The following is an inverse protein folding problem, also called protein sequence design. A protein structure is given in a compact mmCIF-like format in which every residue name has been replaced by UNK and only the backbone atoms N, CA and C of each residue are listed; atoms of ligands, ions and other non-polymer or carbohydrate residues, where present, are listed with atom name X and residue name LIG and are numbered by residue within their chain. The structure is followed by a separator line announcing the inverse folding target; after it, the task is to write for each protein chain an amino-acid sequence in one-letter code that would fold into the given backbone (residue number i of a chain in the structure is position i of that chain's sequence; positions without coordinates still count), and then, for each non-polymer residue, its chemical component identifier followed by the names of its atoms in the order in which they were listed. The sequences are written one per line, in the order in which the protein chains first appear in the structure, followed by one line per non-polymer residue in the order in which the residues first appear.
data_IF_678963677181
#
_entry.id   IF_678963677181
#
_cell.length_a   1.000
_cell.length_b   1.000
_cell.length_c   1.000
_cell.angle_alpha   90.00
_cell.angle_beta   90.00
_cell.angle_gamma   90.00
#
_symmetry.space_group_name_H-M   'P 1'
#
loop_
_entity.id
_entity.type
_entity.pdbx_description
1 polymer ?
#
# COMPACT_ATOMS: atom_id res chain seq x y z
N UNK A 1 0.24 -17.53 -78.54
CA UNK A 1 0.69 -17.49 -77.23
C UNK A 1 0.37 -16.15 -77.21
N UNK A 2 -0.27 -14.81 -76.90
CA UNK A 2 -0.01 -13.57 -76.88
C UNK A 2 -0.80 -12.84 -75.64
N UNK A 3 -2.38 -13.41 -75.48
CA UNK A 3 -3.47 -13.32 -74.89
C UNK A 3 -3.33 -13.06 -73.14
N UNK A 4 -2.38 -13.93 -72.71
CA UNK A 4 -2.04 -14.37 -71.00
C UNK A 4 -2.04 -13.27 -70.17
N UNK A 5 -1.13 -11.98 -70.72
CA UNK A 5 -0.41 -10.65 -70.40
C UNK A 5 -0.90 -9.97 -69.25
N UNK A 6 -2.50 -9.65 -69.89
CA UNK A 6 -3.06 -8.94 -68.96
C UNK A 6 -3.40 -9.86 -67.39
N UNK A 7 -3.97 -10.73 -67.96
CA UNK A 7 -4.53 -11.74 -66.69
C UNK A 7 -3.16 -11.81 -65.41
N UNK A 8 -1.90 -12.08 -65.91
CA UNK A 8 -1.08 -11.47 -65.28
C UNK A 8 -1.02 -10.93 -64.43
N UNK A 9 -1.48 -9.31 -64.82
CA UNK A 9 -0.85 -8.17 -64.20
C UNK A 9 -2.52 -8.26 -63.34
N UNK A 10 -3.12 -8.63 -63.76
CA UNK A 10 -4.47 -8.41 -62.88
C UNK A 10 -4.43 -8.97 -61.26
N UNK A 11 -4.29 -10.35 -61.61
CA UNK A 11 -4.12 -11.40 -60.45
C UNK A 11 -2.63 -10.89 -59.69
N UNK A 12 -1.57 -10.16 -60.37
CA UNK A 12 -0.65 -9.54 -59.55
C UNK A 12 -0.86 -8.33 -58.78
N UNK A 13 -1.61 -7.68 -59.22
CA UNK A 13 -2.63 -5.91 -58.88
C UNK A 13 -3.31 -6.55 -57.50
N UNK A 14 -4.28 -7.84 -57.67
CA UNK A 14 -5.10 -8.75 -56.69
C UNK A 14 -4.55 -8.95 -55.28
N UNK A 15 -3.34 -9.73 -55.86
CA UNK A 15 -2.21 -10.24 -54.61
C UNK A 15 -1.84 -9.04 -53.86
N UNK A 16 -1.10 -7.98 -54.47
CA UNK A 16 -0.53 -7.06 -54.05
C UNK A 16 -1.31 -5.96 -53.19
N UNK A 17 -3.20 -6.17 -53.60
CA UNK A 17 -3.82 -5.29 -52.79
C UNK A 17 -4.19 -6.17 -51.66
N UNK A 18 -4.84 -7.85 -51.65
CA UNK A 18 -4.46 -8.58 -50.67
C UNK A 18 -3.44 -8.35 -49.50
N UNK A 19 -2.19 -9.01 -50.06
CA UNK A 19 -1.04 -8.65 -49.17
C UNK A 19 -0.87 -7.19 -47.99
N UNK A 20 -1.19 -6.22 -49.02
CA UNK A 20 -0.61 -4.94 -48.43
C UNK A 20 -2.66 -4.25 -47.47
N UNK A 21 -3.81 -5.42 -47.35
CA UNK A 21 -5.00 -5.25 -46.67
C UNK A 21 -4.75 -6.12 -45.42
N UNK A 22 -3.84 -6.97 -45.84
CA UNK A 22 -3.62 -8.20 -44.59
C UNK A 22 -2.83 -7.50 -43.56
N UNK A 23 -1.52 -7.14 -44.22
CA UNK A 23 -0.61 -6.12 -43.60
C UNK A 23 -1.13 -5.23 -42.86
N UNK A 24 -2.20 -4.36 -43.50
CA UNK A 24 -2.77 -3.41 -42.11
C UNK A 24 -3.90 -4.16 -41.20
N UNK A 25 -4.12 -5.24 -41.71
CA UNK A 25 -5.03 -5.97 -40.46
C UNK A 25 -4.10 -6.25 -39.63
N UNK A 26 -3.36 -6.93 -39.68
CA UNK A 26 -2.01 -7.39 -38.80
C UNK A 26 -1.92 -6.12 -37.85
N UNK A 27 -0.80 -4.79 -38.30
CA UNK A 27 -0.73 -3.71 -37.74
C UNK A 27 -1.77 -3.29 -36.81
N UNK A 28 -3.04 -3.14 -37.76
CA UNK A 28 -3.97 -2.56 -36.39
C UNK A 28 -4.39 -3.46 -35.48
N UNK A 29 -4.36 -4.84 -35.53
CA UNK A 29 -4.74 -6.06 -34.75
C UNK A 29 -3.29 -5.47 -33.65
N UNK A 30 -2.22 -5.38 -33.80
CA UNK A 30 -0.77 -5.29 -33.30
C UNK A 30 -1.03 -3.88 -32.32
N UNK A 31 -1.48 -3.01 -32.50
CA UNK A 31 -1.84 -1.62 -32.26
C UNK A 31 -2.83 -1.73 -31.12
N UNK A 32 -4.30 -2.44 -31.27
CA UNK A 32 -5.12 -2.70 -30.75
C UNK A 32 -4.83 -3.50 -29.60
N UNK A 33 -3.92 -4.59 -29.63
CA UNK A 33 -3.22 -5.24 -28.92
C UNK A 33 -2.70 -4.55 -27.82
N UNK A 34 -1.63 -3.88 -27.58
CA UNK A 34 -0.94 -3.00 -27.36
C UNK A 34 -1.66 -1.64 -26.51
N UNK A 35 -3.09 -1.29 -26.91
CA UNK A 35 -3.56 -0.15 -26.38
C UNK A 35 -4.72 -1.40 -25.32
N UNK A 36 -5.02 -2.18 -25.90
CA UNK A 36 -5.62 -2.99 -24.76
C UNK A 36 -5.17 -3.56 -23.30
N UNK A 37 -3.64 -3.68 -23.69
CA UNK A 37 -2.88 -3.81 -22.28
C UNK A 37 -2.40 -2.76 -21.49
N UNK A 38 -2.75 -1.79 -22.40
CA UNK A 38 -2.72 -0.03 -21.28
C UNK A 38 -3.85 -0.21 -20.59
N UNK A 39 -5.05 -0.11 -21.74
CA UNK A 39 -6.34 -0.08 -20.72
C UNK A 39 -6.60 -0.80 -19.67
N UNK A 40 -6.08 -2.29 -19.48
CA UNK A 40 -5.77 -3.51 -18.36
C UNK A 40 -5.09 -2.57 -17.24
N UNK A 41 -3.97 -1.55 -17.23
CA UNK A 41 -3.47 -1.22 -16.30
C UNK A 41 -4.67 0.05 -15.87
N UNK A 42 -5.02 0.33 -16.65
CA UNK A 42 -5.85 1.70 -16.10
C UNK A 42 -7.32 1.29 -15.46
N UNK A 43 -7.50 -0.29 -16.22
CA UNK A 43 -8.55 -1.08 -15.33
C UNK A 43 -8.23 -1.20 -13.95
N UNK A 44 -6.99 -2.17 -13.86
CA UNK A 44 -6.86 -2.61 -12.70
C UNK A 44 -6.56 -1.58 -11.59
N UNK A 45 -6.10 -0.19 -12.21
CA UNK A 45 -6.01 1.06 -11.35
C UNK A 45 -7.39 1.25 -10.75
N UNK A 46 -8.59 1.69 -11.55
CA UNK A 46 -10.00 1.75 -11.34
C UNK A 46 -10.60 0.76 -10.33
N UNK A 47 -10.20 -0.50 -10.56
CA UNK A 47 -11.15 -1.36 -9.88
C UNK A 47 -10.23 -1.63 -8.42
N UNK A 48 -9.02 -1.30 -8.03
CA UNK A 48 -8.30 -1.23 -6.89
C UNK A 48 -9.13 -0.01 -5.93
N UNK A 49 -9.38 1.22 -6.62
CA UNK A 49 -9.26 2.43 -6.03
C UNK A 49 -11.03 2.12 -5.83
N UNK A 50 -11.97 1.65 -6.26
CA UNK A 50 -13.33 1.65 -6.11
C UNK A 50 -13.77 0.25 -5.03
N UNK A 51 -12.79 -0.81 -4.79
CA UNK A 51 -12.58 -1.50 -4.10
C UNK A 51 -12.68 -0.90 -2.14
N UNK A 52 -11.39 0.19 -2.40
CA UNK A 52 -11.26 1.07 -1.30
C UNK A 52 -12.76 1.90 -0.78
N UNK A 53 -12.99 2.64 -1.87
CA UNK A 53 -14.32 3.82 -1.92
C UNK A 53 -15.44 2.73 -1.18
N UNK A 54 -15.25 1.49 -1.88
CA UNK A 54 -16.60 0.73 -1.36
C UNK A 54 -16.59 0.32 0.10
N UNK A 55 -15.23 0.32 0.37
CA UNK A 55 -14.66 -0.44 1.84
C UNK A 55 -14.95 0.86 2.73
N UNK A 56 -14.71 1.68 2.48
CA UNK A 56 -15.36 3.19 3.38
C UNK A 56 -16.53 3.18 3.21
N UNK A 57 -17.45 3.35 2.47
CA UNK A 57 -18.73 3.61 2.17
C UNK A 57 -19.35 2.23 2.95
N UNK A 58 -19.26 0.69 2.99
CA UNK A 58 -19.56 -0.34 3.72
C UNK A 58 -18.91 -0.04 5.29
N UNK A 59 -18.10 0.97 5.56
CA UNK A 59 -17.82 0.69 6.95
C UNK A 59 -18.56 2.16 7.59
N UNK A 60 -19.27 3.06 6.77
CA UNK A 60 -19.72 3.74 7.45
C UNK A 60 -21.05 3.34 7.56
N UNK A 61 -21.68 2.15 6.74
CA UNK A 61 -23.24 2.06 6.91
C UNK A 61 -22.77 0.70 7.98
N UNK A 62 -21.92 0.23 8.48
CA UNK A 62 -21.47 -0.71 9.16
C UNK A 62 -21.45 -0.26 10.62
N UNK A 63 -20.59 1.21 10.42
CA UNK A 63 -20.61 2.13 11.77
C UNK A 63 -21.91 2.90 12.22
N UNK A 64 -22.87 3.14 11.04
CA UNK A 64 -24.33 3.15 11.67
C UNK A 64 -25.26 2.29 12.53
N UNK A 65 -24.65 1.01 11.71
CA UNK A 65 -25.59 -0.10 11.64
C UNK A 65 -25.15 -0.44 13.35
N UNK A 66 -23.87 -0.68 13.91
CA UNK A 66 -23.65 -0.84 14.95
C UNK A 66 -23.75 0.40 16.14
N UNK A 67 -23.88 1.55 15.43
CA UNK A 67 -24.35 2.67 16.19
C UNK A 67 -26.12 2.81 16.79
N UNK A 68 -26.51 2.20 16.29
CA UNK A 68 -28.02 1.95 16.12
C UNK A 68 -28.64 0.70 17.22
N UNK A 69 -27.54 -0.35 17.02
CA UNK A 69 -28.06 -1.81 17.90
C UNK A 69 -27.48 -1.38 19.00
N UNK A 70 -26.28 -0.65 19.33
CA UNK A 70 -25.64 0.02 20.42
C UNK A 70 -26.54 0.66 21.43
N UNK A 71 -27.23 1.51 20.56
CA UNK A 71 -28.63 2.83 21.19
C UNK A 71 -29.51 1.57 21.30
N UNK A 72 -29.79 0.86 20.79
CA UNK A 72 -31.09 -0.31 21.02
C UNK A 72 -30.91 -1.19 22.18
N UNK A 73 -29.87 -1.60 22.45
CA UNK A 73 -29.36 -1.98 23.64
C UNK A 73 -29.46 -1.39 24.88
N UNK A 74 -29.08 -0.23 24.81
CA UNK A 74 -28.66 0.92 26.38
C UNK A 74 -30.00 1.45 26.48
N UNK A 75 -31.27 1.62 25.61
CA UNK A 75 -32.67 1.43 25.92
C UNK A 75 -33.38 0.29 26.77
N UNK A 76 -32.73 -0.48 26.84
CA UNK A 76 -33.36 -1.62 27.41
C UNK A 76 -32.66 -1.93 28.70
N UNK A 77 -32.04 -1.29 28.99
CA UNK A 77 -30.80 -1.70 30.20
C UNK A 77 -30.65 -0.12 31.20
N UNK A 78 -31.03 0.97 30.67
CA UNK A 78 -30.84 2.13 31.51
C UNK A 78 -32.44 2.89 31.39
N UNK A 79 -32.13 3.61 32.31
CA UNK A 79 -33.62 4.45 32.66
C UNK A 79 -33.35 6.04 31.50
N UNK A 80 -34.28 6.63 31.29
CA UNK A 80 -33.59 7.33 29.52
C UNK A 80 -33.64 8.65 29.70
N UNK A 81 -32.73 8.87 30.47
CA UNK A 81 -31.73 9.98 30.76
C UNK A 81 -30.02 10.25 30.37
N UNK A 82 -29.89 8.95 30.41
CA UNK A 82 -28.60 9.14 29.45
C UNK A 82 -28.19 9.00 28.48
N UNK A 83 -28.08 10.40 27.56
CA UNK A 83 -28.26 11.01 26.42
C UNK A 83 -27.11 10.07 25.20
N UNK A 84 -27.88 9.46 24.21
CA UNK A 84 -26.98 8.13 23.78
C UNK A 84 -26.59 8.68 22.69
N UNK A 85 -26.91 9.77 22.41
CA UNK A 85 -26.28 10.89 20.75
C UNK A 85 -24.98 10.83 20.85
N UNK A 86 -24.47 10.52 21.78
CA UNK A 86 -22.38 10.61 21.45
C UNK A 86 -22.01 9.62 20.95
N UNK A 87 -22.85 8.53 21.02
CA UNK A 87 -22.86 6.94 20.38
C UNK A 87 -23.10 6.65 19.04
N UNK A 88 -24.17 7.39 18.32
CA UNK A 88 -24.38 7.91 17.01
C UNK A 88 -23.31 8.43 16.22
N UNK A 89 -22.81 7.50 14.94
CA UNK A 89 -21.67 8.42 14.01
C UNK A 89 -22.50 10.07 13.43
N UNK A 90 -22.64 11.06 14.02
CA UNK A 90 -22.94 12.34 13.52
C UNK A 90 -22.33 12.30 12.19
N UNK A 91 -22.48 12.34 10.75
CA UNK A 91 -21.71 12.60 10.15
C UNK A 91 -23.01 14.28 9.67
N UNK A 92 -22.40 15.18 9.12
CA UNK A 92 -22.95 16.25 8.47
C UNK A 92 -22.58 16.24 7.35
N UNK A 93 -24.37 16.81 6.50
CA UNK A 93 -24.53 16.97 5.27
C UNK A 93 -23.76 16.38 3.75
N UNK A 94 -22.56 17.23 3.82
CA UNK A 94 -21.20 16.97 3.05
C UNK A 94 -20.70 15.81 3.46
N UNK A 95 -20.73 15.53 4.66
CA UNK A 95 -19.95 14.31 4.20
C UNK A 95 -21.03 12.83 4.18
N UNK A 96 -22.39 13.09 4.67
CA UNK A 96 -23.31 12.59 3.79
C UNK A 96 -23.28 12.60 2.50
N UNK A 97 -23.40 13.60 1.55
CA UNK A 97 -22.88 13.49 0.05
C UNK A 97 -22.18 13.01 -0.28
N UNK A 98 -21.02 13.29 -0.04
CA UNK A 98 -19.52 12.26 0.26
C UNK A 98 -19.43 11.02 0.22
N UNK A 99 -20.34 10.44 1.30
CA UNK A 99 -20.51 8.92 1.33
C UNK A 99 -21.38 8.42 0.29
N UNK A 100 -22.45 8.85 -0.35
CA UNK A 100 -23.43 8.27 -0.89
C UNK A 100 -22.92 8.55 -2.54
N UNK A 101 -22.26 9.54 -2.57
CA UNK A 101 -20.84 9.66 -4.31
C UNK A 101 -20.25 8.83 -4.05
N UNK A 102 -19.17 8.46 -3.10
CA UNK A 102 -18.06 7.64 -3.13
C UNK A 102 -18.85 5.97 -3.68
N UNK A 103 -20.85 5.95 -3.15
CA UNK A 103 -21.24 4.61 -3.33
C UNK A 103 -21.79 4.40 -4.34
N UNK A 104 -21.90 5.11 -4.92
CA UNK A 104 -22.17 5.41 -6.29
C UNK A 104 -21.11 5.12 -7.38
N UNK A 105 -20.23 6.14 -7.53
CA UNK A 105 -18.85 6.06 -7.96
C UNK A 105 -17.78 4.89 -7.70
N UNK A 106 -18.19 4.07 -7.04
CA UNK A 106 -17.74 2.49 -6.75
C UNK A 106 -18.17 1.64 -7.49
N UNK A 107 -19.61 1.38 -7.18
CA UNK A 107 -20.55 0.93 -7.93
C UNK A 107 -20.53 1.04 -10.00
N UNK A 108 -20.76 2.34 -10.34
CA UNK A 108 -20.30 2.59 -11.86
C UNK A 108 -18.88 1.73 -12.75
N UNK A 109 -17.88 2.72 -11.14
CA UNK A 109 -16.28 2.04 -11.59
C UNK A 109 -16.23 -0.10 -11.58
N UNK A 110 -17.27 -0.48 -11.08
CA UNK A 110 -17.60 -2.33 -10.57
C UNK A 110 -18.32 -2.10 -12.12
N UNK A 111 -19.42 -1.79 -12.77
CA UNK A 111 -19.95 -1.55 -13.98
C UNK A 111 -18.46 -1.69 -14.87
N UNK A 112 -17.95 -0.41 -15.39
CA UNK A 112 -17.01 -0.21 -16.41
C UNK A 112 -16.15 -1.75 -16.24
N UNK A 113 -15.55 -2.06 -15.02
CA UNK A 113 -14.54 -2.96 -14.77
C UNK A 113 -15.22 -4.38 -14.98
N UNK A 114 -16.18 -4.33 -15.48
CA UNK A 114 -16.77 -5.61 -15.59
C UNK A 114 -17.27 -5.54 -17.07
N UNK A 115 -17.60 -4.55 -17.61
CA UNK A 115 -17.84 -4.37 -19.06
C UNK A 115 -16.18 -4.69 -19.95
N UNK A 116 -15.27 -4.28 -19.44
CA UNK A 116 -13.53 -4.33 -19.64
C UNK A 116 -13.28 -6.03 -19.96
N UNK A 117 -13.55 -6.52 -18.27
CA UNK A 117 -13.19 -7.97 -18.89
C UNK A 117 -13.81 -8.93 -19.27
N UNK A 118 -15.58 -8.57 -19.94
CA UNK A 118 -16.65 -9.51 -20.82
C UNK A 118 -15.72 -9.20 -21.93
N UNK A 119 -15.88 -8.02 -22.44
CA UNK A 119 -15.23 -7.53 -23.76
C UNK A 119 -14.23 -8.30 -24.15
N UNK A 120 -12.73 -8.31 -22.92
CA UNK A 120 -11.42 -8.93 -23.22
C UNK A 120 -11.78 -10.49 -23.13
N UNK A 121 -12.68 -10.83 -22.68
CA UNK A 121 -13.02 -12.25 -22.96
C UNK A 121 -13.41 -12.80 -23.84
N UNK A 122 -14.05 -11.99 -25.11
CA UNK A 122 -14.35 -12.23 -26.42
C UNK A 122 -13.25 -12.77 -27.41
N UNK A 123 -12.35 -13.11 -27.43
CA UNK A 123 -11.39 -13.77 -28.29
C UNK A 123 -10.97 -13.19 -29.59
N UNK A 124 -12.26 -12.78 -30.17
CA UNK A 124 -12.53 -12.49 -31.52
C UNK A 124 -12.67 -10.98 -31.57
N UNK A 125 -11.44 -10.77 -31.26
CA UNK A 125 -10.72 -8.82 -31.93
C UNK A 125 -10.75 -8.47 -33.22
N UNK A 126 -10.74 -9.35 -34.39
CA UNK A 126 -11.08 -8.87 -35.95
C UNK A 126 -11.86 -8.63 -36.49
N UNK A 127 -13.10 -8.53 -35.94
CA UNK A 127 -14.36 -7.78 -35.98
C UNK A 127 -14.60 -6.56 -35.75
N UNK A 128 -14.35 -5.61 -36.89
CA UNK A 128 -14.49 -4.05 -36.87
C UNK A 128 -15.23 -3.72 -36.26
N UNK A 129 -16.76 -4.61 -36.31
CA UNK A 129 -17.82 -3.68 -35.33
C UNK A 129 -17.32 -3.82 -33.57
N UNK A 130 -17.01 -4.52 -33.54
CA UNK A 130 -15.99 -4.65 -31.59
C UNK A 130 -15.47 -2.81 -31.12
N UNK A 131 -15.16 -2.17 -32.57
CA UNK A 131 -14.15 -1.27 -32.52
C UNK A 131 -15.13 -0.12 -31.81
N UNK A 132 -16.57 0.26 -31.83
CA UNK A 132 -17.22 1.00 -31.64
C UNK A 132 -17.19 0.67 -29.94
N UNK A 133 -18.00 -0.43 -29.41
CA UNK A 133 -17.75 -0.54 -28.23
C UNK A 133 -16.66 -0.13 -27.37
N UNK A 134 -15.34 -0.98 -27.85
CA UNK A 134 -14.01 -0.30 -27.26
C UNK A 134 -13.94 1.27 -27.06
N UNK A 135 -14.03 2.28 -28.00
CA UNK A 135 -14.30 3.49 -28.05
C UNK A 135 -14.65 4.24 -26.64
N UNK A 136 -16.38 3.56 -26.59
CA UNK A 136 -17.05 3.48 -25.57
C UNK A 136 -16.67 3.65 -24.60
N UNK A 137 -16.13 2.01 -24.14
CA UNK A 137 -15.58 2.01 -22.93
C UNK A 137 -14.33 2.73 -22.63
N UNK A 138 -13.26 3.05 -23.53
CA UNK A 138 -12.55 4.21 -23.52
C UNK A 138 -12.81 5.60 -22.94
N UNK A 139 -13.80 5.91 -23.33
CA UNK A 139 -14.54 7.35 -22.79
C UNK A 139 -14.77 6.71 -21.17
N UNK A 140 -15.54 5.59 -21.25
CA UNK A 140 -15.88 5.29 -19.90
C UNK A 140 -15.05 5.31 -18.68
N UNK A 141 -13.61 4.03 -18.94
CA UNK A 141 -12.59 4.41 -18.56
C UNK A 141 -12.13 5.45 -18.13
N UNK A 142 -11.82 6.65 -18.57
CA UNK A 142 -11.31 8.37 -18.77
C UNK A 142 -12.03 8.65 -18.05
N UNK A 143 -13.28 8.94 -17.99
CA UNK A 143 -14.48 9.70 -17.27
C UNK A 143 -14.35 9.13 -15.93
N UNK A 144 -14.50 7.81 -15.60
CA UNK A 144 -14.19 7.55 -14.20
C UNK A 144 -13.08 7.38 -13.39
N UNK A 145 -12.21 7.36 -14.26
CA UNK A 145 -10.93 8.06 -13.73
C UNK A 145 -10.71 9.12 -13.24
N UNK A 146 -11.42 10.32 -13.95
CA UNK A 146 -11.29 11.39 -13.54
C UNK A 146 -12.05 11.50 -12.67
N UNK A 147 -13.30 11.19 -12.40
CA UNK A 147 -14.50 11.37 -11.73
C UNK A 147 -13.95 10.89 -10.23
N UNK A 148 -13.07 9.68 -9.96
CA UNK A 148 -12.67 9.22 -8.86
C UNK A 148 -11.31 9.89 -8.66
N UNK A 149 -10.67 10.80 -9.38
CA UNK A 149 -9.42 11.84 -9.14
C UNK A 149 -10.07 13.13 -8.24
N UNK A 150 -11.04 13.64 -8.99
CA UNK A 150 -11.73 14.81 -8.28
C UNK A 150 -12.35 14.44 -7.04
N UNK A 151 -13.22 13.61 -7.07
CA UNK A 151 -13.62 12.88 -5.78
C UNK A 151 -12.64 13.39 -4.33
N UNK A 152 -11.39 12.13 -4.72
CA UNK A 152 -10.61 12.48 -3.67
C UNK A 152 -9.92 13.84 -3.37
N UNK A 153 -9.72 14.68 -4.41
CA UNK A 153 -9.34 16.25 -4.40
C UNK A 153 -10.19 16.88 -3.57
N UNK A 154 -11.45 16.61 -3.97
CA UNK A 154 -12.24 17.27 -3.29
C UNK A 154 -12.56 16.93 -1.54
N UNK A 155 -12.17 15.56 -1.49
CA UNK A 155 -11.83 15.61 0.36
C UNK A 155 -10.83 15.97 0.47
N UNK A 156 -9.67 15.95 -0.04
CA UNK A 156 -8.29 17.10 -0.19
C UNK A 156 -8.49 18.20 0.49
N UNK A 157 -9.14 19.25 -0.52
CA UNK A 157 -9.99 20.30 -0.72
C UNK A 157 -10.47 20.90 1.11
N UNK A 158 -11.68 19.92 1.05
CA UNK A 158 -12.17 20.27 2.21
C UNK A 158 -12.03 19.78 3.33
N UNK A 159 -10.63 19.25 3.33
CA UNK A 159 -10.89 18.52 4.80
C UNK A 159 -11.14 17.58 5.20
N UNK A 160 -12.08 16.84 4.39
CA UNK A 160 -13.16 15.84 5.02
C UNK A 160 -12.46 14.76 6.56
N UNK A 161 -13.26 15.13 7.48
CA UNK A 161 -12.71 14.49 8.78
C UNK A 161 -13.32 13.18 9.18
N UNK A 162 -14.49 12.85 8.01
CA UNK A 162 -15.02 11.47 7.93
C UNK A 162 -13.81 10.47 8.08
N UNK A 163 -12.43 10.32 7.95
CA UNK A 163 -11.23 9.40 8.86
C UNK A 163 -11.60 9.52 10.28
N UNK A 164 -11.57 10.61 10.95
CA UNK A 164 -11.44 11.06 12.34
C UNK A 164 -12.21 10.31 12.89
N UNK A 165 -13.53 10.77 12.87
CA UNK A 165 -14.85 11.06 12.84
C UNK A 165 -14.96 9.40 12.86
N UNK A 166 -14.77 8.44 11.64
CA UNK A 166 -14.73 7.41 11.63
C UNK A 166 -14.09 6.64 12.90
N UNK A 167 -12.65 6.90 12.83
CA UNK A 167 -11.72 6.66 13.79
C UNK A 167 -12.53 6.42 15.09
N UNK A 168 -12.70 7.67 16.03
CA UNK A 168 -13.45 7.60 17.05
C UNK A 168 -14.79 7.01 16.98
N UNK A 169 -15.68 7.00 16.71
CA UNK A 169 -16.70 6.01 16.46
C UNK A 169 -16.28 4.28 15.94
N UNK A 170 -15.27 3.98 15.61
CA UNK A 170 -14.53 3.05 15.46
C UNK A 170 -14.02 2.11 16.89
N UNK A 171 -13.22 3.72 17.01
CA UNK A 171 -12.21 2.88 18.77
C UNK A 171 -13.33 2.62 19.89
N UNK A 172 -14.68 3.59 19.91
CA UNK A 172 -15.92 3.31 20.91
C UNK A 172 -16.33 1.95 20.60
N UNK A 173 -16.64 1.98 19.42
CA UNK A 173 -16.95 0.28 19.14
C UNK A 173 -16.24 -0.94 19.24
N UNK A 174 -15.31 -1.05 18.86
CA UNK A 174 -14.25 -1.75 18.85
C UNK A 174 -13.45 -2.08 20.30
N UNK A 175 -13.38 -1.06 21.45
CA UNK A 175 -13.02 -1.09 22.68
C UNK A 175 -14.05 -2.76 23.04
N UNK A 176 -14.78 -2.88 23.18
CA UNK A 176 -16.25 -4.08 23.15
C UNK A 176 -15.38 -5.17 22.85
N UNK A 177 -14.90 -5.96 21.82
CA UNK A 177 -14.79 -6.62 20.93
C UNK A 177 -13.77 -7.40 20.54
N UNK A 178 -12.61 -6.81 20.97
CA UNK A 178 -11.55 -7.71 20.56
C UNK A 178 -10.66 -8.72 21.20
N UNK A 179 -10.28 -9.91 21.40
CA UNK A 179 -9.80 -10.81 22.21
C UNK A 179 -9.16 -12.03 22.23
N UNK A 180 -8.68 -11.75 21.01
CA UNK A 180 -7.73 -13.52 20.05
C UNK A 180 -6.96 -12.68 19.33
N UNK A 181 -5.94 -14.01 19.10
CA UNK A 181 -4.75 -13.55 18.16
C UNK A 181 -4.22 -14.99 17.44
N UNK A 182 -3.08 -14.74 16.40
CA UNK A 182 -2.32 -15.88 15.64
C UNK A 182 -1.04 -15.85 15.37
N UNK A 183 -0.27 -16.65 14.84
CA UNK A 183 1.32 -15.54 13.80
C UNK A 183 2.28 -16.93 12.94
N UNK A 184 2.48 -16.94 12.06
CA UNK A 184 3.33 -18.19 11.02
C UNK A 184 4.57 -17.63 10.55
N UNK A 185 5.30 -18.09 9.47
CA UNK A 185 7.47 -18.08 9.06
C UNK A 185 7.63 -17.59 7.70
N UNK A 186 8.68 -17.54 7.47
CA UNK A 186 9.78 -16.95 6.47
C UNK A 186 10.12 -17.20 5.68
N UNK A 187 11.53 -16.78 4.40
CA UNK A 187 11.05 -15.51 3.68
C UNK A 187 12.16 -15.27 2.64
N UNK A 188 13.36 -15.96 1.68
CA UNK A 188 14.26 -14.89 0.92
C UNK A 188 14.87 -15.91 0.46
N UNK A 189 15.62 -15.23 -1.06
CA UNK A 189 16.51 -13.58 -1.02
C UNK A 189 17.17 -13.93 -2.57
N UNK A 190 17.27 -12.82 -3.19
CA UNK A 190 18.26 -12.14 -4.02
C UNK A 190 17.95 -11.14 -5.08
N UNK A 191 16.95 -10.81 -5.41
CA UNK A 191 15.57 -10.02 -5.88
C UNK A 191 15.85 -8.54 -4.91
N UNK A 192 17.19 -8.33 -4.20
CA UNK A 192 17.09 -7.14 -3.03
C UNK A 192 16.70 -6.05 -2.48
N UNK A 193 16.67 -4.78 -3.57
CA UNK A 193 15.95 -3.52 -2.98
C UNK A 193 14.67 -3.62 -3.53
N UNK A 194 14.21 -3.99 -4.24
CA UNK A 194 12.38 -4.29 -4.35
C UNK A 194 12.15 -5.35 -3.59
N UNK A 195 12.80 -6.45 -3.22
CA UNK A 195 12.92 -7.57 -1.72
C UNK A 195 12.77 -6.83 -0.91
N UNK A 196 13.62 -5.18 -0.60
CA UNK A 196 13.67 -4.83 1.00
C UNK A 196 12.45 -3.85 0.96
N UNK A 197 11.46 -3.32 0.15
CA UNK A 197 10.60 -2.66 -0.05
C UNK A 197 9.52 -4.07 0.38
N UNK A 198 9.23 -4.87 -0.57
CA UNK A 198 8.40 -5.55 -0.27
C UNK A 198 8.59 -6.88 0.67
N UNK A 199 9.80 -6.79 1.52
CA UNK A 199 9.60 -7.78 2.63
C UNK A 199 9.78 -6.70 4.01
N UNK A 200 9.75 -5.19 4.00
CA UNK A 200 9.41 -4.08 5.37
C UNK A 200 7.81 -4.80 4.86
N UNK A 201 7.45 -4.50 3.52
CA UNK A 201 5.99 -4.52 3.41
C UNK A 201 5.16 -6.13 3.50
N UNK A 202 5.91 -6.95 3.38
CA UNK A 202 5.50 -8.49 3.91
C UNK A 202 5.59 -8.74 5.42
N UNK A 203 6.80 -8.71 5.91
CA UNK A 203 7.22 -8.52 7.50
C UNK A 203 5.82 -7.67 8.35
N UNK A 204 4.87 -6.47 7.73
CA UNK A 204 4.53 -5.59 8.14
C UNK A 204 2.83 -6.53 7.89
N UNK A 205 2.99 -7.26 6.62
CA UNK A 205 1.32 -7.72 6.72
C UNK A 205 1.38 -9.09 7.43
N UNK A 206 2.57 -9.34 7.62
CA UNK A 206 2.51 -10.44 8.96
C UNK A 206 2.67 -10.20 10.27
N UNK A 207 3.13 -8.80 10.92
CA UNK A 207 2.64 -8.41 12.01
C UNK A 207 1.16 -7.55 11.63
N UNK A 208 0.53 -7.08 10.95
CA UNK A 208 -0.78 -6.86 10.61
C UNK A 208 -1.76 -8.34 10.46
N UNK A 209 -1.32 -9.50 10.09
CA UNK A 209 -1.78 -10.89 10.41
C UNK A 209 -1.87 -11.28 11.72
N UNK A 210 -1.16 -11.09 12.55
CA UNK A 210 -1.14 -10.67 14.07
C UNK A 210 -1.93 -9.65 13.87
N UNK A 211 -2.44 -8.77 13.53
CA UNK A 211 -3.57 -7.75 14.57
C UNK A 211 -4.85 -8.16 13.50
N UNK A 212 -5.86 -7.90 14.33
CA UNK A 212 -7.21 -8.14 14.16
C UNK A 212 -7.53 -6.94 12.97
N UNK A 213 -7.99 -7.18 11.55
CA UNK A 213 -8.54 -6.06 10.65
C UNK A 213 -9.26 -5.46 11.07
N UNK A 214 -9.32 -4.09 11.45
CA UNK A 214 -11.10 -4.04 12.26
C UNK A 214 -12.01 -3.21 11.18
N UNK A 215 -11.40 -3.17 9.82
CA UNK A 215 -12.56 -2.20 9.14
C UNK A 215 -12.43 -3.32 7.63
N UNK A 216 -13.46 -3.12 6.88
CA UNK A 216 -13.43 -3.57 5.19
C UNK A 216 -12.05 -2.74 4.86
N UNK A 217 -11.72 -1.24 4.78
CA UNK A 217 -10.83 -0.26 4.39
C UNK A 217 -9.70 -0.86 4.82
N UNK A 218 -9.12 -1.05 6.14
CA UNK A 218 -8.00 -1.86 6.31
C UNK A 218 -7.89 -3.26 5.60
N UNK A 219 -8.89 -4.05 5.07
CA UNK A 219 -8.84 -5.28 4.75
C UNK A 219 -8.47 -5.24 3.60
N UNK A 220 -9.55 -4.39 2.66
CA UNK A 220 -9.19 -3.84 1.01
C UNK A 220 -8.32 -3.55 0.85
N UNK A 221 -7.00 -2.71 1.50
CA UNK A 221 -5.59 -1.85 1.77
C UNK A 221 -4.89 -3.12 1.89
N UNK A 222 -4.84 -3.95 2.93
CA UNK A 222 -4.24 -5.23 3.57
C UNK A 222 -4.12 -6.39 1.53
N UNK A 223 -5.64 -6.50 1.27
CA UNK A 223 -5.59 -7.40 0.00
C UNK A 223 -4.94 -6.96 -0.67
N UNK A 224 -4.71 -5.50 -1.11
CA UNK A 224 -3.88 -5.01 -2.68
C UNK A 224 -2.49 -5.04 -2.16
N UNK A 225 -2.33 -4.93 -0.61
CA UNK A 225 -0.44 -4.74 -0.49
C UNK A 225 -0.34 -6.17 -1.02
N UNK A 226 -1.13 -7.39 -0.54
CA UNK A 226 -0.31 -8.68 -0.99
C UNK A 226 -0.57 -9.04 -1.89
N UNK A 227 -1.55 -7.99 -3.07
CA UNK A 227 -1.39 -8.33 -4.15
C UNK A 227 0.05 -8.00 -5.20
N UNK A 228 0.29 -6.71 -4.36
CA UNK A 228 1.53 -6.24 -5.17
C UNK A 228 2.85 -6.84 -4.36
N UNK A 229 2.52 -7.59 -3.37
CA UNK A 229 4.15 -8.59 -3.16
C UNK A 229 3.85 -9.86 -3.82
N UNK A 230 2.59 -10.02 -4.32
CA UNK A 230 2.61 -11.51 -5.50
C UNK A 230 2.57 -11.46 -6.07
N UNK A 231 2.34 -10.33 -7.13
CA UNK A 231 3.03 -9.38 -8.03
C UNK A 231 4.33 -9.19 -8.82
N UNK A 232 5.07 -8.89 -7.42
CA UNK A 232 6.32 -8.56 -7.15
C UNK A 232 6.84 -10.20 -6.96
N UNK A 233 7.06 -11.03 -6.71
CA UNK A 233 7.50 -12.44 -6.27
C UNK A 233 7.15 -12.55 -7.83
N UNK A 234 6.06 -12.96 -8.47
CA UNK A 234 6.33 -13.83 -9.47
C UNK A 234 6.71 -13.39 -10.43
N UNK A 235 7.07 -12.14 -10.63
CA UNK A 235 8.14 -10.98 -11.82
C UNK A 235 9.52 -11.84 -11.36
N UNK A 236 10.10 -11.88 -10.04
CA UNK A 236 11.21 -12.17 -9.74
C UNK A 236 11.58 -13.48 -10.38
N UNK A 237 10.35 -14.74 -9.52
CA UNK A 237 10.59 -15.98 -10.16
C UNK A 237 10.39 -15.81 -11.28
N UNK A 238 9.58 -15.43 -12.13
CA UNK A 238 10.05 -15.02 -13.61
C UNK A 238 11.19 -15.29 -14.12
N UNK A 239 12.00 -14.10 -13.64
CA UNK A 239 13.24 -13.93 -14.17
C UNK A 239 14.57 -14.84 -13.56
N UNK A 240 14.47 -14.92 -12.48
CA UNK A 240 15.01 -16.23 -11.83
C UNK A 240 15.13 -17.50 -12.64
N UNK A 241 14.09 -18.34 -13.10
CA UNK A 241 13.83 -18.86 -14.00
C UNK A 241 14.01 -19.03 -15.56
N UNK A 242 14.35 -17.63 -16.03
CA UNK A 242 14.94 -17.72 -17.04
C UNK A 242 13.64 -17.81 -18.29
N UNK A 243 13.50 -16.95 -19.55
CA UNK A 243 13.15 -17.05 -20.64
C UNK A 243 14.02 -17.97 -21.67
N UNK A 244 14.43 -19.03 -21.01
CA UNK A 244 15.92 -19.48 -22.25
C UNK A 244 15.52 -20.04 -23.48
N UNK A 245 14.10 -20.40 -23.32
CA UNK A 245 13.46 -21.19 -24.74
C UNK A 245 13.04 -20.17 -25.83
N UNK A 246 12.72 -19.11 -25.52
CA UNK A 246 12.00 -18.17 -26.77
C UNK A 246 13.35 -17.49 -27.60
N UNK A 247 14.66 -16.80 -27.22
CA UNK A 247 15.17 -16.39 -27.91
C UNK A 247 16.64 -16.69 -28.36
N UNK A 248 16.80 -18.00 -27.69
CA UNK A 248 17.92 -18.77 -28.31
C UNK A 248 19.11 -18.75 -29.37
N UNK A 249 18.65 -17.72 -30.30
CA UNK A 249 19.46 -17.63 -31.37
C UNK A 249 20.19 -16.49 -31.14
N UNK A 250 20.19 -15.06 -29.81
CA UNK A 250 20.62 -14.49 -29.66
C UNK A 250 20.75 -14.24 -28.13
N UNK A 251 21.60 -14.46 -27.77
CA UNK A 251 22.32 -14.79 -26.09
C UNK A 251 22.03 -13.10 -25.65
N UNK A 252 23.13 -12.16 -26.24
CA UNK A 252 23.00 -11.08 -25.78
C UNK A 252 21.77 -10.09 -26.09
N UNK A 253 20.99 -9.93 -27.41
CA UNK A 253 19.66 -9.57 -27.07
C UNK A 253 18.34 -10.07 -26.11
N UNK A 254 18.51 -11.59 -25.95
CA UNK A 254 17.40 -12.17 -25.07
C UNK A 254 17.57 -11.64 -23.61
N UNK A 255 18.84 -11.09 -22.98
CA UNK A 255 19.34 -10.88 -21.92
C UNK A 255 18.50 -9.40 -21.78
N UNK A 256 19.08 -8.51 -22.89
CA UNK A 256 18.95 -7.37 -22.53
C UNK A 256 17.34 -7.05 -23.05
N UNK A 257 16.28 -7.96 -23.65
CA UNK A 257 14.71 -7.47 -23.75
C UNK A 257 14.53 -8.21 -22.40
N UNK A 258 15.25 -9.24 -21.53
CA UNK A 258 14.37 -9.28 -20.18
C UNK A 258 15.04 -8.67 -19.05
N UNK A 259 16.32 -8.28 -19.33
CA UNK A 259 16.36 -6.98 -18.20
C UNK A 259 15.55 -5.77 -18.57
N UNK A 260 15.11 -5.57 -20.04
CA UNK A 260 14.13 -4.33 -19.94
C UNK A 260 12.81 -4.14 -19.65
N UNK A 261 11.99 -5.46 -20.00
CA UNK A 261 11.13 -6.32 -19.51
C UNK A 261 11.31 -6.63 -17.77
N UNK A 262 12.25 -6.78 -17.10
CA UNK A 262 12.64 -6.68 -15.84
C UNK A 262 12.28 -5.02 -15.22
N UNK A 263 12.74 -4.01 -15.50
CA UNK A 263 12.87 -2.53 -15.43
C UNK A 263 11.79 -1.60 -15.50
N UNK A 264 10.95 -2.23 -16.56
CA UNK A 264 9.88 -2.28 -16.93
C UNK A 264 8.68 -2.60 -15.78
N UNK A 265 8.22 -4.38 -15.48
CA UNK A 265 7.77 -4.72 -14.43
C UNK A 265 8.28 -3.86 -12.93
N UNK A 266 9.56 -3.66 -12.42
CA UNK A 266 9.83 -3.00 -11.44
C UNK A 266 9.55 -1.23 -11.28
N UNK A 267 9.40 -0.79 -12.42
CA UNK A 267 8.75 0.77 -12.38
C UNK A 267 7.28 0.52 -12.14
N UNK A 268 6.67 -0.18 -13.04
CA UNK A 268 5.06 -0.77 -12.33
C UNK A 268 4.88 -0.65 -10.81
N UNK A 269 5.71 -1.90 -10.29
CA UNK A 269 5.79 -2.12 -9.43
C UNK A 269 5.94 -0.95 -7.88
N UNK A 270 7.00 -0.34 -8.30
CA UNK A 270 7.53 0.83 -7.92
C UNK A 270 6.15 1.83 -7.83
N UNK A 271 5.44 2.24 -8.89
CA UNK A 271 4.26 3.27 -9.26
C UNK A 271 2.98 2.35 -8.51
N UNK A 272 2.83 0.99 -8.00
CA UNK A 272 1.97 0.73 -7.42
C UNK A 272 2.16 0.59 -5.68
N UNK A 273 2.80 0.51 -5.26
CA UNK A 273 3.61 0.70 -3.99
C UNK A 273 3.74 2.22 -3.22
N UNK A 274 3.82 3.11 -4.14
CA UNK A 274 3.88 4.39 -4.24
C UNK A 274 2.39 4.54 -3.84
N UNK A 275 1.75 4.19 -5.08
CA UNK A 275 0.01 4.35 -4.90
C UNK A 275 -0.31 3.80 -3.61
N UNK A 276 0.27 2.91 -2.90
CA UNK A 276 -0.56 1.54 -2.20
C UNK A 276 0.15 2.75 -0.73
N UNK A 277 0.89 3.43 -0.80
CA UNK A 277 1.11 4.55 0.35
C UNK A 277 0.50 5.86 0.56
N UNK A 278 0.36 6.40 -1.16
CA UNK A 278 -0.28 7.74 -1.15
C UNK A 278 -1.96 6.96 -0.82
N UNK A 279 -2.51 6.12 -0.78
CA UNK A 279 -3.36 5.48 -0.71
C UNK A 279 -3.60 5.44 0.69
N UNK A 280 -2.86 4.47 1.50
CA UNK A 280 -3.01 4.92 3.59
C UNK A 280 -3.11 6.24 3.71
N UNK A 281 -2.05 7.44 3.35
CA UNK A 281 -2.16 9.02 3.63
C UNK A 281 -3.53 9.28 3.09
N UNK A 282 -4.26 9.44 1.57
CA UNK A 282 -5.20 10.16 1.75
C UNK A 282 -6.52 9.27 2.52
N UNK A 283 -6.56 8.12 2.47
CA UNK A 283 -7.46 7.56 3.55
C UNK A 283 -7.47 7.47 5.29
N UNK A 284 -6.09 8.38 5.91
CA UNK A 284 -6.11 8.82 7.05
C UNK A 284 -6.42 7.53 7.93
N UNK A 285 -6.33 6.32 7.58
CA UNK A 285 -6.81 5.08 9.07
C UNK A 285 -5.32 4.88 8.91
N UNK A 286 -5.47 5.00 10.88
CA UNK A 286 -4.17 4.19 11.23
C UNK A 286 -4.71 2.97 11.43
N UNK A 287 -3.81 1.76 12.13
CA UNK A 287 -3.27 0.48 12.62
C UNK A 287 -2.83 0.55 13.58
N UNK A 288 -3.90 -0.17 14.61
CA UNK A 288 -3.75 0.40 16.03
C UNK A 288 -3.26 -1.41 16.57
N UNK A 289 -2.07 -1.87 17.27
CA UNK A 289 -1.92 -2.85 18.28
C UNK A 289 -2.54 -2.85 19.36
N UNK A 290 -3.62 -3.91 19.59
CA UNK A 290 -3.70 -4.73 21.20
C UNK A 290 -2.63 -5.58 21.18
N UNK A 291 -1.70 -5.60 21.94
CA UNK A 291 -1.05 -6.52 22.97
C UNK A 291 -1.22 -6.56 24.17
N UNK A 292 -1.86 -7.44 24.93
CA UNK A 292 -1.98 -7.66 26.57
C UNK A 292 -0.70 -7.73 26.96
N UNK A 293 -1.49 -6.82 28.06
CA UNK A 293 -0.40 -5.84 28.65
C UNK A 293 0.63 -6.81 29.61
N UNK A 294 -0.11 -7.65 30.08
CA UNK A 294 0.16 -9.63 30.66
C UNK A 294 1.37 -9.69 30.14
N UNK A 295 2.13 -9.82 28.86
CA UNK A 295 2.76 -10.20 28.16
C UNK A 295 4.13 -9.40 28.44
N UNK A 296 4.06 -8.09 28.59
CA UNK A 296 5.32 -7.23 28.69
C UNK A 296 6.25 -7.87 29.60
N UNK A 297 7.17 -9.09 29.38
CA UNK A 297 8.57 -9.23 29.88
C UNK A 297 9.69 -8.72 29.30
N UNK A 298 9.57 -6.88 29.84
CA UNK A 298 10.98 -6.21 29.42
C UNK A 298 12.36 -6.90 29.51
N UNK A 299 12.77 -7.25 28.16
CA UNK A 299 14.51 -7.20 28.12
C UNK A 299 14.86 -5.91 27.68
N UNK A 300 15.86 -5.82 28.81
CA UNK A 300 16.34 -4.43 28.63
C UNK A 300 17.54 -4.64 27.10
N UNK A 301 16.91 -3.57 26.27
CA UNK A 301 17.71 -3.28 24.92
C UNK A 301 19.23 -3.46 25.37
N UNK A 302 20.05 -4.01 24.24
CA UNK A 302 21.27 -4.09 24.57
C UNK A 302 21.89 -3.34 23.27
N UNK A 303 21.91 -2.29 23.62
CA UNK A 303 22.86 -0.74 22.94
C UNK A 303 24.21 -1.04 22.30
N UNK A 304 24.64 -2.14 21.80
CA UNK A 304 25.65 -2.76 20.72
C UNK A 304 26.14 -2.27 19.80
N UNK A 305 26.91 -1.36 19.38
CA UNK A 305 27.32 -1.54 18.10
C UNK A 305 26.62 -0.26 16.81
N UNK A 306 25.39 -0.26 17.35
CA UNK A 306 24.58 0.49 16.54
C UNK A 306 24.94 2.51 15.57
N UNK A 307 25.86 2.66 16.71
CA UNK A 307 26.64 3.97 16.15
C UNK A 307 27.83 3.66 15.45
N UNK A 308 28.42 2.46 15.76
CA UNK A 308 29.90 1.93 14.75
C UNK A 308 29.47 1.98 13.44
N UNK A 309 27.77 1.27 13.08
CA UNK A 309 27.80 1.17 11.82
C UNK A 309 27.54 1.95 11.04
N UNK A 310 27.01 3.46 11.51
CA UNK A 310 26.52 4.49 10.67
C UNK A 310 28.05 5.30 10.38
N UNK A 311 28.71 5.12 11.55
CA UNK A 311 30.59 5.89 10.89
C UNK A 311 31.35 5.27 10.15
N UNK A 312 31.25 3.71 9.76
CA UNK A 312 31.90 3.64 8.87
C UNK A 312 31.17 3.26 8.00
N UNK A 313 29.85 3.18 7.89
CA UNK A 313 29.24 3.62 6.27
C UNK A 313 29.75 4.57 5.94
N UNK A 314 29.46 5.72 6.94
CA UNK A 314 29.68 7.09 6.70
C UNK A 314 31.16 7.50 5.69
N UNK A 315 32.01 6.95 6.49
CA UNK A 315 33.86 7.02 5.88
C UNK A 315 34.46 5.84 4.81
N UNK A 316 32.97 5.20 4.17
CA UNK A 316 33.50 4.40 3.18
C UNK A 316 32.80 5.10 2.48
N UNK A 317 31.68 5.74 2.62
CA UNK A 317 30.79 6.64 1.51
C UNK A 317 32.10 7.75 0.99
N UNK A 318 32.07 8.78 2.15
CA UNK A 318 33.23 10.08 1.90
C UNK A 318 35.09 9.36 1.53
N UNK A 319 34.67 8.31 0.99
CA UNK A 319 36.41 8.24 0.68
C UNK A 319 36.68 8.29 -0.96
N UNK A 320 35.27 9.34 -1.58
CA UNK A 320 35.44 9.26 -3.19
C UNK A 320 36.58 10.72 -3.42
N UNK A 321 36.77 10.29 -4.99
CA UNK A 321 37.83 11.51 -5.14
C UNK A 321 37.20 12.62 -5.35
N UNK A 322 37.83 13.23 -5.20
CA UNK A 322 37.43 14.91 -5.21
C UNK A 322 36.99 15.30 -7.32
N UNK A 323 37.74 14.23 -7.91
CA UNK A 323 37.69 14.77 -9.38
C UNK A 323 36.53 14.36 -10.06
N UNK A 324 35.45 13.80 -9.04
CA UNK A 324 34.08 13.22 -9.49
C UNK A 324 33.39 14.26 -9.35
N UNK A 325 32.65 15.61 -9.55
CA UNK A 325 32.07 16.54 -8.60
C UNK A 325 30.73 16.61 -8.55
N UNK A 326 30.17 15.88 -9.49
CA UNK A 326 29.10 15.28 -9.50
C UNK A 326 28.73 14.10 -8.35
N UNK A 327 29.13 13.11 -8.85
CA UNK A 327 28.94 12.40 -7.47
C UNK A 327 29.55 12.37 -6.34
N UNK A 328 30.71 13.72 -6.02
CA UNK A 328 31.14 14.43 -4.29
C UNK A 328 30.02 14.76 -4.64
N UNK A 329 28.92 15.71 -5.45
CA UNK A 329 28.09 16.46 -4.21
C UNK A 329 26.80 15.56 -3.97
N UNK A 330 26.54 14.94 -4.97
CA UNK A 330 25.35 13.75 -4.78
C UNK A 330 25.91 12.65 -2.96
N UNK A 331 27.43 12.41 -3.06
CA UNK A 331 26.90 11.85 -2.04
C UNK A 331 26.93 11.82 -0.45
N UNK A 332 27.24 13.35 0.00
CA UNK A 332 26.91 14.00 0.78
C UNK A 332 25.13 13.85 1.43
N UNK A 333 25.07 14.26 0.43
CA UNK A 333 23.26 14.20 0.17
C UNK A 333 22.62 12.56 0.33
N UNK A 334 23.28 11.10 -0.07
CA UNK A 334 22.83 10.15 -0.14
C UNK A 334 23.72 9.40 2.05
N UNK A 335 24.16 10.37 2.25
CA UNK A 335 24.96 10.04 3.60
C UNK A 335 23.49 10.67 4.61
N UNK A 336 23.11 12.07 3.86
CA UNK A 336 22.38 12.87 5.25
C UNK A 336 20.29 11.89 5.06
N UNK A 337 20.62 11.55 3.65
CA UNK A 337 18.93 10.43 3.72
C UNK A 337 19.32 9.47 4.19
N UNK A 338 20.40 8.39 4.64
CA UNK A 338 20.10 7.67 5.37
C UNK A 338 20.34 7.39 6.80
N UNK A 339 21.15 8.43 7.23
CA UNK A 339 20.89 8.92 8.60
C UNK A 339 19.69 9.38 9.29
N UNK A 340 19.24 10.48 8.26
CA UNK A 340 17.72 10.91 7.90
C UNK A 340 16.82 9.36 8.51
N UNK A 341 16.87 8.51 7.10
CA UNK A 341 16.22 6.94 7.69
C UNK A 341 16.80 6.20 8.80
N UNK A 342 17.63 6.27 9.28
CA UNK A 342 18.28 5.84 10.56
C UNK A 342 17.74 6.32 11.46
N UNK A 343 17.44 7.80 11.68
CA UNK A 343 16.04 8.72 13.12
C UNK A 343 15.78 7.81 13.08
N UNK A 344 14.73 8.33 12.14
CA UNK A 344 13.33 7.59 11.75
C UNK A 344 12.98 6.57 11.65
N UNK A 345 13.87 5.81 11.95
CA UNK A 345 13.74 3.90 12.12
C UNK A 345 14.15 3.70 13.46
N UNK A 346 14.91 4.82 14.34
CA UNK A 346 14.99 4.87 15.64
C UNK A 346 13.75 5.28 16.49
N UNK A 347 12.83 5.96 15.86
CA UNK A 347 12.29 6.94 16.80
C UNK A 347 11.06 6.03 16.29
N UNK A 348 10.50 5.35 15.02
CA UNK A 348 9.74 4.27 15.22
C UNK A 348 10.12 3.24 16.20
N UNK A 349 11.14 2.36 16.60
CA UNK A 349 11.36 1.81 17.38
C UNK A 349 11.22 2.03 18.73
N UNK A 350 11.69 3.39 19.10
CA UNK A 350 11.60 3.72 20.52
C UNK A 350 10.00 3.96 20.86
N UNK A 351 8.88 3.72 19.97
CA UNK A 351 7.10 3.61 20.07
C UNK A 351 7.10 2.58 20.13
N UNK A 352 7.35 1.46 19.58
CA UNK A 352 7.17 0.31 19.10
C UNK A 352 7.56 -0.91 20.22
N UNK A 353 7.34 -0.08 21.44
CA UNK A 353 8.32 -1.18 22.53
C UNK A 353 8.05 -2.52 22.77
N UNK A 354 6.79 -3.09 22.74
CA UNK A 354 6.41 -4.68 22.86
C UNK A 354 6.77 -5.05 21.40
N UNK A 355 6.66 -4.60 19.95
CA UNK A 355 6.57 -5.04 19.33
C UNK A 355 7.92 -5.79 18.42
N UNK A 356 8.95 -6.24 19.17
CA UNK A 356 10.11 -6.53 18.84
C UNK A 356 10.49 -7.96 18.18
N UNK A 357 10.80 -7.77 17.32
CA UNK A 357 12.16 -9.42 16.58
C UNK A 357 12.28 -9.21 15.45
N UNK A 358 10.67 -9.21 14.49
CA UNK A 358 11.03 -9.42 13.21
C UNK A 358 11.75 -8.26 12.76
N UNK A 359 10.65 -7.69 12.16
CA UNK A 359 10.26 -5.93 11.63
C UNK A 359 11.82 -5.08 11.66
N UNK A 360 11.85 -4.80 12.70
CA UNK A 360 13.66 -4.29 13.49
C UNK A 360 14.66 -4.59 12.84
N UNK A 361 14.72 -6.30 12.54
CA UNK A 361 15.87 -6.54 12.19
C UNK A 361 15.92 -6.66 10.58
N UNK A 362 14.92 -6.62 10.23
CA UNK A 362 14.86 -6.90 8.66
C UNK A 362 15.25 -5.34 8.21
N UNK A 363 14.41 -4.88 8.91
CA UNK A 363 15.00 -3.22 8.44
C UNK A 363 15.87 -2.62 8.57
N UNK A 364 16.90 -2.57 9.94
CA UNK A 364 18.08 -2.54 10.35
C UNK A 364 19.35 -2.88 9.25
N UNK A 365 19.11 -4.38 8.55
CA UNK A 365 19.60 -5.09 7.88
C UNK A 365 19.75 -4.59 6.40
N UNK A 366 18.15 -3.96 6.05
CA UNK A 366 18.19 -3.38 4.74
C UNK A 366 18.87 -1.92 4.77
N UNK A 367 18.51 -1.49 5.85
CA UNK A 367 19.64 -0.07 5.77
C UNK A 367 21.12 -0.44 5.56
N UNK A 368 21.30 -1.55 6.17
CA UNK A 368 22.89 -1.77 6.01
C UNK A 368 23.27 -2.21 4.69
N UNK A 369 21.89 -3.09 4.01
CA UNK A 369 22.38 -3.59 2.26
C UNK A 369 22.27 -2.49 1.43
N UNK A 370 21.63 -0.97 1.77
CA UNK A 370 21.26 -0.37 1.05
C UNK A 370 22.82 0.51 1.24
N UNK A 371 23.12 1.08 2.61
CA UNK A 371 24.66 1.44 2.18
C UNK A 371 25.90 1.00 1.98
N UNK A 372 25.89 -0.38 1.85
CA UNK A 372 26.83 -1.22 1.27
C UNK A 372 27.01 -1.52 -0.08
N UNK A 373 25.78 -1.70 -0.70
CA UNK A 373 25.35 -1.48 -1.87
C UNK A 373 26.25 -0.04 -2.56
N UNK A 374 25.65 0.85 -2.02
CA UNK A 374 26.32 1.95 -2.14
C UNK A 374 27.65 2.58 -2.20
N UNK A 375 28.72 1.84 -1.33
CA UNK A 375 30.01 1.57 -0.87
C UNK A 375 30.62 0.62 -1.70
N UNK A 376 30.25 -0.28 -2.13
CA UNK A 376 30.83 -1.18 -3.39
C UNK A 376 30.37 -0.78 -4.55
N UNK A 377 29.31 0.35 -5.29
CA UNK A 377 29.25 0.65 -6.65
C UNK A 377 30.47 1.63 -6.56
N UNK A 378 30.28 2.96 -5.52
CA UNK A 378 31.46 4.01 -5.50
C UNK A 378 32.51 3.06 -5.75
N UNK A 379 33.21 1.99 -4.90
CA UNK A 379 34.98 1.08 -5.03
C UNK A 379 34.57 0.65 -6.52
N UNK A 380 33.65 0.06 -7.25
CA UNK A 380 33.97 -0.68 -8.31
C UNK A 380 34.13 0.58 -9.81
N UNK A 381 33.53 1.28 -9.46
CA UNK A 381 33.93 2.81 -10.32
C UNK A 381 35.12 3.13 -9.87
N UNK A 382 35.79 3.44 -9.16
CA UNK A 382 37.16 3.64 -8.55
C UNK A 382 37.98 2.80 -8.92
N UNK A 383 38.07 1.14 -9.23
CA UNK A 383 38.72 0.06 -9.55
C UNK A 383 38.68 0.32 -11.34
N UNK A 384 37.87 0.60 -11.89
CA UNK A 384 37.91 0.72 -13.29
C UNK A 384 38.46 2.31 -14.05
N UNK A 385 39.65 1.20 -14.48
CA UNK A 385 40.46 2.50 -15.52
C UNK A 385 39.70 3.54 -15.87
N UNK A 386 40.20 5.03 -15.83
CA UNK A 386 39.31 6.00 -16.97
C UNK A 386 39.75 5.51 -18.25
N UNK A 387 38.68 5.72 -19.01
CA UNK A 387 38.34 5.35 -20.19
C UNK A 387 38.44 6.83 -21.16
N UNK A 388 38.51 7.01 -22.42
CA UNK A 388 39.29 8.36 -23.17
C UNK A 388 38.57 8.86 -22.37
N UNK A 389 39.22 10.84 -22.53
CA UNK A 389 39.19 11.93 -21.86
C UNK A 389 37.96 12.13 -22.70
N UNK A 390 36.94 12.10 -24.08
CA UNK A 390 35.98 12.90 -24.56
C UNK A 390 35.14 12.09 -24.42
N UNK A 391 34.09 11.07 -23.80
CA UNK A 391 33.15 10.81 -23.61
C UNK A 391 32.20 11.44 -22.81
N UNK A 392 31.06 11.90 -23.08
CA UNK A 392 30.24 12.81 -22.23
C UNK A 392 29.75 12.31 -20.73
N UNK A 393 30.11 13.48 -19.97
CA UNK A 393 29.74 13.28 -18.52
C UNK A 393 28.24 13.30 -18.14
N UNK A 394 27.20 13.19 -19.02
CA UNK A 394 26.38 13.38 -19.04
C UNK A 394 25.67 11.55 -18.18
N UNK A 395 26.18 10.58 -18.58
CA UNK A 395 26.14 9.41 -18.32
C UNK A 395 26.43 8.74 -17.74
N UNK A 396 27.36 9.09 -16.40
CA UNK A 396 27.60 8.13 -15.52
C UNK A 396 27.08 7.34 -14.90
N UNK A 397 27.48 5.75 -14.68
CA UNK A 397 26.23 4.77 -14.55
C UNK A 397 25.94 5.32 -12.66
N UNK A 398 27.23 5.27 -11.80
CA UNK A 398 27.51 5.31 -10.47
C UNK A 398 26.35 6.58 -10.07
N UNK A 399 26.35 7.79 -10.74
CA UNK A 399 25.06 8.69 -10.76
C UNK A 399 23.53 8.38 -10.45
N UNK A 400 23.01 7.59 -11.76
CA UNK A 400 22.12 6.73 -11.99
C UNK A 400 21.71 5.59 -10.33
N UNK A 401 22.95 5.08 -10.13
CA UNK A 401 22.92 3.92 -9.00
C UNK A 401 22.80 4.65 -7.67
N UNK A 402 23.04 6.08 -7.46
CA UNK A 402 22.95 6.69 -6.37
C UNK A 402 21.76 7.64 -6.45
N UNK A 403 21.32 8.04 -7.46
CA UNK A 403 19.94 8.42 -7.49
C UNK A 403 18.97 7.18 -7.38
N UNK A 404 18.86 5.71 -8.03
CA UNK A 404 17.86 4.58 -7.69
C UNK A 404 18.20 4.38 -5.98
N UNK A 405 19.32 4.32 -5.18
CA UNK A 405 19.90 4.15 -3.97
C UNK A 405 18.68 5.65 -2.94
N UNK A 406 18.95 6.87 -3.49
CA UNK A 406 18.09 7.70 -2.59
C UNK A 406 16.70 7.52 -2.76
N UNK A 407 16.54 7.27 -4.14
CA UNK A 407 15.07 7.04 -4.42
C UNK A 407 14.44 5.73 -3.46
N UNK A 408 15.54 4.37 -3.27
CA UNK A 408 14.75 3.81 -2.38
C UNK A 408 14.72 3.76 -1.14
N UNK A 409 15.67 4.93 -0.67
CA UNK A 409 15.83 5.52 0.84
C UNK A 409 14.64 6.44 1.44
N UNK A 410 14.30 6.97 0.57
CA UNK A 410 12.85 8.37 0.64
C UNK A 410 11.63 7.16 0.64
N UNK A 411 11.57 6.48 0.05
CA UNK A 411 10.76 4.98 -0.50
C UNK A 411 10.31 4.43 1.24
N UNK A 412 11.72 3.66 1.65
CA UNK A 412 11.65 3.58 2.84
C UNK A 412 11.54 4.10 3.94
N UNK A 413 12.09 5.77 4.14
CA UNK A 413 11.90 6.58 5.33
C UNK A 413 9.86 6.77 5.29
N UNK A 414 9.33 6.90 4.07
CA UNK A 414 7.76 7.04 3.66
C UNK A 414 7.14 5.83 4.46
N UNK A 415 7.34 4.68 4.05
CA UNK A 415 6.81 3.24 4.60
C UNK A 415 6.90 2.92 6.25
N UNK A 416 7.92 3.48 6.25
CA UNK A 416 8.54 3.09 7.85
C UNK A 416 7.43 4.18 8.28
N UNK A 417 7.28 5.35 8.39
CA UNK A 417 6.25 6.28 9.04
C UNK A 417 5.11 6.13 8.83
N UNK A 418 4.63 5.73 7.66
CA UNK A 418 3.34 5.55 7.03
C UNK A 418 2.60 3.96 7.73
N UNK A 419 3.53 3.05 7.85
CA UNK A 419 3.34 1.78 8.53
C UNK A 419 3.94 1.42 10.01
N UNK A 420 3.51 2.52 10.39
CA UNK A 420 4.03 2.70 12.05
C UNK A 420 2.41 2.15 12.45
N UNK A 421 2.67 1.40 13.56
CA UNK A 421 1.23 0.75 14.58
C UNK A 421 1.47 1.62 15.77
N UNK A 422 0.62 2.45 15.90
CA UNK A 422 -0.11 3.61 17.42
C UNK A 422 -0.13 1.78 17.98
N UNK A 423 0.34 1.82 19.38
CA UNK A 423 -0.19 1.42 20.76
C UNK A 423 -1.22 1.96 20.99
N UNK A 424 -2.75 2.00 21.41
CA UNK A 424 -3.69 1.78 22.05
C UNK A 424 -3.40 2.49 23.38
N UNK A 425 -3.12 3.59 24.04
CA UNK A 425 -2.91 3.89 25.77
C UNK A 425 -4.26 3.71 25.84
N UNK A 426 -5.33 3.15 25.79
CA UNK A 426 -7.20 3.09 26.15
C UNK A 426 -6.87 1.89 27.35
N UNK A 427 -5.73 0.99 26.90
CA UNK A 427 -6.28 -0.37 28.27
C UNK A 427 -5.23 0.37 29.52
N UNK A 428 -4.63 1.62 29.65
CA UNK A 428 -4.42 2.65 30.78
C UNK A 428 -5.58 2.40 31.41
N UNK A 429 -6.01 1.66 32.53
CA UNK A 429 -7.21 1.93 33.43
C UNK A 429 -6.96 3.11 34.34
N UNK A 430 -7.54 4.01 33.58
CA UNK A 430 -7.56 5.69 34.27
C UNK A 430 -8.91 6.33 33.50
N UNK A 431 -10.14 5.63 33.49
CA UNK A 431 -11.07 6.26 32.33
C UNK A 431 -11.86 7.74 33.28
N UNK A 432 -10.98 8.74 32.47
CA UNK A 432 -11.23 10.38 33.04
C UNK A 432 -13.19 10.26 33.30
N UNK A 433 -13.66 10.29 33.72
CA UNK A 433 -14.94 10.48 34.26
C UNK A 433 -15.70 9.09 34.12
N UNK A 434 -15.37 8.17 34.65
CA UNK A 434 -15.97 6.96 35.42
C UNK A 434 -15.17 6.25 36.22
N UNK A 435 -14.10 6.53 36.83
CA UNK A 435 -13.34 6.20 38.14
C UNK A 435 -14.59 6.78 39.01
N UNK A 436 -14.57 8.11 39.19
CA UNK A 436 -15.49 8.96 39.83
C UNK A 436 -16.99 8.49 39.94
N UNK A 437 -17.53 8.35 38.96
CA UNK A 437 -19.18 8.05 38.57
C UNK A 437 -19.35 6.45 39.28
N UNK A 438 -18.64 5.37 38.74
CA UNK A 438 -18.45 4.40 39.40
C UNK A 438 -18.45 4.43 41.17
N UNK A 439 -17.66 5.25 41.70
CA UNK A 439 -17.20 5.81 43.14
C UNK A 439 -18.46 5.75 43.45
N UNK A 440 -19.46 7.18 42.89
CA UNK A 440 -20.47 7.73 43.55
C UNK A 440 -21.52 6.86 43.22
N UNK A 441 -21.92 6.20 42.09
CA UNK A 441 -22.82 4.95 42.09
C UNK A 441 -22.75 3.97 43.22
N UNK A 442 -21.53 3.49 43.32
CA UNK A 442 -21.81 2.59 44.30
C UNK A 442 -21.51 3.20 45.61
N UNK A 443 -21.43 4.31 45.71
CA UNK A 443 -21.65 4.56 47.26
C UNK A 443 -23.39 5.19 47.71
N UNK A 444 -24.10 5.75 46.49
CA UNK A 444 -25.77 5.51 45.98
C UNK A 444 -26.41 4.55 46.46
N UNK A 445 -25.59 2.72 45.78
CA UNK A 445 -26.01 2.01 45.75
C UNK A 445 -25.26 1.50 47.22
N UNK A 446 -24.82 1.58 48.45
CA UNK A 446 -24.54 1.38 49.54
C UNK A 446 -25.11 2.10 50.55
N UNK A 447 -25.29 2.97 50.22
CA UNK A 447 -26.50 3.72 51.22
C UNK A 447 -27.99 3.04 51.47
N UNK A 448 -28.67 2.34 50.45
CA UNK A 448 -29.74 2.15 50.65
C UNK A 448 -29.42 0.52 51.43
N UNK A 449 -28.31 0.08 51.06
CA UNK A 449 -27.74 -1.41 52.10
C UNK A 449 -27.11 -1.43 53.60
N UNK A 450 -26.68 0.09 54.02
CA UNK A 450 -26.41 0.23 55.10
C UNK A 450 -28.29 0.79 56.04
N UNK A 451 -28.90 1.50 55.46
CA UNK A 451 -30.44 1.49 55.84
C UNK A 451 -31.34 0.59 56.37
N UNK A 452 -31.29 -0.41 55.02
CA UNK A 452 -31.77 -1.88 55.08
C UNK A 452 -31.61 -2.61 56.18
N UNK A 453 -29.80 -2.62 56.69
CA UNK A 453 -29.27 -3.30 57.82
C UNK A 453 -29.70 -3.07 58.90
N UNK A 454 -30.35 -1.50 59.09
CA UNK A 454 -30.77 -0.76 60.37
C UNK A 454 -32.10 -1.58 60.88
N UNK A 455 -32.76 -1.51 59.25
CA UNK A 455 -34.51 -1.70 59.51
C UNK A 455 -34.66 -3.59 59.94
N UNK A 456 -33.57 -4.20 59.86
CA UNK A 456 -33.53 -5.71 59.99
C UNK A 456 -33.03 -6.30 61.17
N UNK A 457 -32.89 -4.77 62.25
CA UNK A 457 -32.95 -5.08 63.56
C UNK A 457 -33.86 -4.59 64.39
N UNK A 458 -34.93 -5.43 64.50
CA UNK A 458 -35.93 -5.86 65.18
C UNK A 458 -35.67 -7.06 65.89
N UNK A 459 -35.47 -6.81 67.42
CA UNK A 459 -35.27 -7.51 68.80
C UNK A 459 -36.38 -8.76 68.48
N UNK A 460 -35.51 -10.27 68.86
CA UNK A 460 -36.47 -11.73 69.06
C UNK A 460 -36.38 -11.36 70.64
N UNK A 461 -37.71 -11.42 70.91
CA UNK A 461 -38.59 -12.16 72.66
C UNK A 461 -37.66 -10.96 73.63
N UNK A 462 -38.55 -10.86 74.83
CA UNK A 462 -39.95 -11.45 74.89
C UNK A 462 -41.22 -10.94 74.69
#
# INVERSE_FOLDING_TARGET
MATDRPIVLVLWSLFVILSLSYSLIQFISLLLSVYLNYLEDEVRWIHKESRLLKGISNDVDEVKRLGTEIVSEAHQFWDSESNPSSITLQLNDVEADWVITTKNLANEAKSCCANFYKLRGERSYLVLNKLKPIFDLVHEIKRIKIAIHSHLQRKRIYSFDICESLMISRSKIRSLRARYKSIPLNQPRLTESFKAAAENLNGFLKDLSGLQLESVTEREWWTQAKEIIDETEQAIQQFNVGTGNQLRWFPGFANWIEMYILKKKMKRITAAFIHLLDRKDNYCFKFISRLDASRSHRRPLHNADDTVISTDIRLKLQSVPRTWEKVHNAVPSLCNELDSLYKIFKEAMAAEVDLYNSRNVVCSEQIKNMAQIAADSIKAQRETPPRGIDEDIEQNPLLEDIEQINRAIVLFQRSIRLLRVEQSKEYSTSVVGLEEDIHEVVSKLIEPMSTMKMLLRFPLWE
#
